data_IF_356275803706
#
_entry.id   IF_356275803706
#
_cell.length_a   1.000
_cell.length_b   1.000
_cell.length_c   1.000
_cell.angle_alpha   90.00
_cell.angle_beta   90.00
_cell.angle_gamma   90.00
#
_symmetry.space_group_name_H-M   'P 1'
#
loop_
_entity.id
_entity.type
_entity.pdbx_description
1 polymer ?
#
# COMPACT_ATOMS: atom_id res chain seq x y z
N UNK A 1 14.28 6.82 26.62
CA UNK A 1 15.32 6.88 26.19
C UNK A 1 15.85 5.09 26.26
N UNK A 2 15.91 4.63 24.86
CA UNK A 2 16.01 3.29 25.20
C UNK A 2 17.76 2.77 25.58
N UNK A 3 17.64 2.14 26.35
CA UNK A 3 19.33 1.35 26.22
C UNK A 3 19.27 0.34 25.61
N UNK A 4 20.45 0.23 24.92
CA UNK A 4 21.25 -0.50 23.46
C UNK A 4 20.49 -0.28 22.65
N UNK A 5 19.98 1.18 22.14
CA UNK A 5 19.74 1.11 20.64
C UNK A 5 19.39 0.75 19.68
N UNK A 6 19.19 0.84 18.54
CA UNK A 6 19.07 0.48 17.24
C UNK A 6 19.55 -1.24 17.30
N UNK A 7 20.54 -1.86 17.66
CA UNK A 7 21.14 -2.46 17.44
C UNK A 7 20.82 -4.04 18.28
N UNK A 8 20.04 -3.80 19.65
CA UNK A 8 19.46 -4.97 20.31
C UNK A 8 18.20 -5.53 19.38
N UNK A 9 17.53 -4.28 18.80
CA UNK A 9 16.45 -4.41 18.14
C UNK A 9 16.77 -5.57 16.52
N UNK A 10 17.93 -5.19 15.97
CA UNK A 10 18.53 -6.26 15.18
C UNK A 10 18.80 -7.68 15.47
N UNK A 11 18.99 -7.56 16.69
CA UNK A 11 20.14 -9.03 16.63
C UNK A 11 19.09 -9.97 17.41
N UNK A 12 17.52 -9.17 18.01
CA UNK A 12 16.26 -9.83 18.25
C UNK A 12 15.55 -10.23 16.64
N UNK A 13 15.27 -9.52 15.75
CA UNK A 13 14.89 -9.40 14.40
C UNK A 13 15.44 -10.98 14.26
N UNK A 14 14.88 -12.29 14.05
CA UNK A 14 14.93 -13.59 12.87
C UNK A 14 13.80 -13.21 12.19
N UNK A 15 14.54 -12.45 11.31
CA UNK A 15 14.14 -12.67 10.02
C UNK A 15 14.08 -14.21 9.31
N UNK A 16 12.86 -14.57 9.13
CA UNK A 16 12.35 -15.53 8.85
C UNK A 16 13.66 -15.75 7.18
N UNK A 17 14.47 -17.40 7.43
CA UNK A 17 15.41 -17.51 6.52
C UNK A 17 14.47 -17.82 4.75
N UNK A 18 12.93 -17.94 4.98
CA UNK A 18 12.19 -18.21 3.89
C UNK A 18 12.20 -16.72 3.04
N UNK A 19 12.46 -15.39 3.59
CA UNK A 19 12.21 -14.34 2.70
C UNK A 19 13.78 -13.75 1.97
N UNK A 20 14.84 -15.06 2.51
CA UNK A 20 16.01 -14.98 1.46
C UNK A 20 15.71 -15.16 0.05
N UNK A 21 14.82 -15.44 -0.60
CA UNK A 21 14.71 -16.09 -1.65
C UNK A 21 14.35 -15.16 -3.33
N UNK A 22 13.84 -14.12 -3.38
CA UNK A 22 13.13 -13.04 -3.93
C UNK A 22 13.15 -11.73 -4.22
N UNK A 23 14.24 -11.45 -4.10
CA UNK A 23 14.94 -10.09 -3.59
C UNK A 23 14.32 -9.01 -4.39
N UNK A 24 12.77 -9.70 -5.17
CA UNK A 24 12.31 -8.47 -6.09
C UNK A 24 11.00 -8.37 -6.20
N UNK A 25 10.98 -8.01 -4.88
CA UNK A 25 9.57 -7.31 -4.59
C UNK A 25 9.54 -5.90 -5.11
N UNK A 26 8.66 -5.95 -6.50
CA UNK A 26 8.16 -4.69 -6.89
C UNK A 26 7.01 -3.49 -5.89
N UNK A 27 7.30 -2.82 -6.18
CA UNK A 27 5.99 -2.12 -4.73
C UNK A 27 5.75 -0.83 -5.26
N UNK A 28 4.48 -0.86 -6.04
CA UNK A 28 3.37 0.22 -6.52
C UNK A 28 2.94 0.88 -5.05
N UNK A 29 2.81 1.63 -5.40
CA UNK A 29 1.71 3.21 -4.05
C UNK A 29 0.94 3.54 -4.59
N UNK A 30 0.05 3.70 -4.61
CA UNK A 30 -1.15 4.21 -4.95
C UNK A 30 -1.98 4.92 -4.23
N UNK A 31 -1.93 6.25 -4.39
CA UNK A 31 -3.30 6.86 -3.00
C UNK A 31 -4.73 7.18 -4.10
N UNK A 32 -5.49 6.34 -3.26
CA UNK A 32 -7.19 6.59 -3.95
C UNK A 32 -7.79 7.64 -3.10
N UNK A 33 -8.27 8.39 -3.87
CA UNK A 33 -9.58 9.36 -3.03
C UNK A 33 -11.12 8.44 -3.30
N UNK A 34 -11.16 8.03 -2.50
CA UNK A 34 -13.06 7.47 -2.35
C UNK A 34 -13.79 8.58 -1.87
N UNK A 35 -14.67 8.94 -3.05
CA UNK A 35 -15.60 9.72 -2.27
C UNK A 35 -17.08 8.83 -1.78
N UNK A 36 -18.14 9.38 -1.26
CA UNK A 36 -18.69 9.34 -0.32
C UNK A 36 -19.65 8.38 -0.69
N UNK A 37 -19.39 7.55 -1.94
CA UNK A 37 -20.82 6.61 -2.41
C UNK A 37 -19.58 5.15 -3.02
N UNK A 38 -18.46 5.82 -2.53
CA UNK A 38 -17.30 4.00 -2.92
C UNK A 38 -16.78 4.10 -4.00
N UNK A 39 -16.77 5.39 -4.73
CA UNK A 39 -16.32 5.92 -6.46
C UNK A 39 -14.67 6.11 -6.05
N UNK A 40 -14.19 5.74 -6.89
CA UNK A 40 -12.86 6.23 -7.00
C UNK A 40 -12.79 7.53 -7.71
N UNK A 41 -12.55 8.61 -6.98
CA UNK A 41 -12.94 9.99 -7.50
C UNK A 41 -11.45 10.03 -8.21
N UNK A 42 -9.93 9.92 -7.83
CA UNK A 42 -9.14 10.37 -7.95
C UNK A 42 -7.93 9.49 -8.11
N UNK A 43 -6.83 9.31 -8.61
CA UNK A 43 -5.95 8.52 -8.29
C UNK A 43 -4.51 8.90 -8.76
N UNK A 44 -3.41 9.20 -7.32
CA UNK A 44 -2.09 9.12 -7.28
C UNK A 44 -1.36 8.14 -7.45
N UNK A 45 -0.24 8.34 -8.62
CA UNK A 45 0.91 7.17 -8.08
C UNK A 45 2.00 7.97 -7.28
N UNK A 46 2.02 7.13 -5.98
CA UNK A 46 2.87 7.79 -5.26
C UNK A 46 4.25 7.05 -5.65
N UNK A 47 4.08 5.81 -5.89
CA UNK A 47 5.56 5.60 -6.05
C UNK A 47 5.46 4.08 -6.51
N UNK A 48 6.48 3.88 -8.15
CA UNK A 48 6.39 2.26 -8.58
C UNK A 48 7.67 2.14 -8.92
N UNK A 49 8.02 0.76 -9.10
CA UNK A 49 9.12 0.35 -9.74
C UNK A 49 9.51 0.62 -11.29
N UNK A 50 8.15 0.50 -11.76
CA UNK A 50 7.44 0.65 -13.52
C UNK A 50 6.37 0.78 -13.78
N UNK A 51 6.16 1.31 -15.03
CA UNK A 51 5.25 2.35 -15.79
C UNK A 51 4.38 0.97 -15.92
N UNK A 52 4.48 -0.05 -16.48
CA UNK A 52 3.77 -1.41 -16.66
C UNK A 52 3.65 -1.70 -15.47
N UNK A 53 3.60 -1.76 -14.08
CA UNK A 53 3.17 -2.04 -13.01
C UNK A 53 2.55 -1.23 -12.61
N UNK A 54 2.81 0.45 -12.49
CA UNK A 54 2.05 1.08 -12.75
C UNK A 54 0.61 0.85 -13.10
N UNK A 55 0.36 0.92 -14.71
CA UNK A 55 -0.47 0.55 -15.29
C UNK A 55 -1.69 -0.29 -14.45
N UNK A 56 -0.73 -1.48 -14.38
CA UNK A 56 -1.25 -2.74 -13.34
C UNK A 56 -1.99 -2.63 -12.54
N UNK A 57 -1.63 -1.57 -11.69
CA UNK A 57 -1.83 -0.90 -10.81
C UNK A 57 -3.12 -0.38 -10.84
N UNK A 58 -3.06 0.65 -11.19
CA UNK A 58 -3.92 2.01 -11.80
C UNK A 58 -5.24 1.07 -12.42
N UNK A 59 -5.28 -0.04 -13.25
CA UNK A 59 -6.34 -0.47 -13.74
C UNK A 59 -6.84 -1.49 -12.33
N UNK A 60 -5.92 -1.84 -11.96
CA UNK A 60 -6.79 -3.31 -10.87
C UNK A 60 -7.58 -2.15 -9.67
N UNK A 61 -6.75 -1.12 -9.67
CA UNK A 61 -7.40 0.10 -8.39
C UNK A 61 -8.56 0.48 -8.77
N UNK A 62 -8.63 0.87 -10.18
CA UNK A 62 -10.40 1.62 -10.94
C UNK A 62 -11.30 0.18 -10.90
N UNK A 63 -10.88 -0.95 -11.17
CA UNK A 63 -11.49 -2.26 -11.51
C UNK A 63 -12.44 -3.01 -9.57
N UNK A 64 -11.42 -2.09 -8.86
CA UNK A 64 -12.06 -2.21 -7.15
C UNK A 64 -13.16 -1.52 -6.65
N UNK A 65 -14.28 -1.91 -6.29
CA UNK A 65 -15.51 -1.33 -5.69
C UNK A 65 -14.42 -1.23 -4.32
N UNK A 66 -14.24 0.14 -3.55
CA UNK A 66 -14.02 0.48 -2.56
C UNK A 66 -15.17 0.53 -1.86
N UNK A 67 -15.00 0.51 -0.24
CA UNK A 67 -16.19 0.58 0.93
C UNK A 67 -15.71 2.06 1.26
N UNK A 68 -16.80 3.15 1.45
CA UNK A 68 -16.36 4.30 1.70
C UNK A 68 -16.01 4.14 3.16
N UNK A 69 -15.10 5.60 3.88
CA UNK A 69 -14.86 5.50 5.02
C UNK A 69 -16.50 5.80 5.52
N UNK A 70 -16.81 5.52 6.62
CA UNK A 70 -18.13 5.78 7.56
C UNK A 70 -17.24 6.52 9.00
N UNK A 71 -17.74 7.53 9.00
CA UNK A 71 -17.53 8.47 10.37
C UNK A 71 -18.60 9.14 10.95
N UNK A 72 -18.96 8.62 12.26
CA UNK A 72 -20.37 9.36 12.91
C UNK A 72 -21.57 8.93 12.11
N UNK A 73 -21.94 7.66 11.01
CA UNK A 73 -22.93 7.37 10.75
C UNK A 73 -22.77 8.28 9.15
N UNK A 74 -21.87 8.88 8.86
CA UNK A 74 -21.74 9.61 7.64
C UNK A 74 -20.92 9.04 7.07
N UNK A 75 -21.18 8.80 5.53
CA UNK A 75 -20.48 8.12 4.63
C UNK A 75 -19.27 9.66 4.32
N UNK A 76 -17.97 9.53 4.42
CA UNK A 76 -16.83 10.58 4.02
C UNK A 76 -15.99 10.24 3.25
N UNK A 77 -15.82 11.37 2.40
CA UNK A 77 -14.63 10.92 0.81
C UNK A 77 -13.16 10.60 2.12
N UNK A 78 -12.87 9.87 1.47
CA UNK A 78 -11.58 9.59 2.11
C UNK A 78 -10.18 9.56 1.28
N UNK A 79 -8.89 9.51 1.75
CA UNK A 79 -7.66 9.41 0.70
C UNK A 79 -7.29 8.40 1.43
N UNK A 80 -6.92 7.13 0.95
CA UNK A 80 -6.71 5.36 1.04
C UNK A 80 -5.24 5.33 0.24
N UNK A 81 -3.85 5.23 1.07
CA UNK A 81 -3.01 4.70 0.35
C UNK A 81 -3.14 3.25 0.36
N UNK A 82 -2.93 2.79 -1.08
CA UNK A 82 -2.92 1.22 -1.32
C UNK A 82 -1.26 0.49 -1.76
N UNK A 83 -0.33 0.11 -0.85
CA UNK A 83 0.61 -0.24 -1.58
C UNK A 83 0.13 -1.64 -2.20
N UNK A 84 0.67 -1.55 -2.95
CA UNK A 84 0.60 -2.92 -4.01
C UNK A 84 1.83 -3.53 -4.30
N UNK A 85 1.78 -4.99 -3.63
CA UNK A 85 3.62 -6.00 -3.77
C UNK A 85 3.25 -6.96 -5.00
N UNK A 86 3.84 -6.46 -5.66
CA UNK A 86 4.10 -7.47 -7.15
C UNK A 86 5.21 -8.64 -6.97
N UNK A 87 4.70 -9.87 -6.44
CA UNK A 87 5.09 -11.36 -6.30
C UNK A 87 5.73 -11.91 -7.58
N UNK A 88 6.91 -11.77 -8.07
CA UNK A 88 7.30 -12.89 -9.26
C UNK A 88 7.59 -13.87 -8.68
#
# INVERSE_FOLDING_TARGET
MIVGGMTALMENLQFPQAARGRVNMERVVLQALIGESGEVLDLVLLQSADCSLAQAAIYAVNQTEFTPATLDHKTIATTMNIPILFRQ
#
